data_IF_469233373384
#
_entry.id   IF_469233373384
#
_cell.length_a   1.000
_cell.length_b   1.000
_cell.length_c   1.000
_cell.angle_alpha   90.00
_cell.angle_beta   90.00
_cell.angle_gamma   90.00
#
_symmetry.space_group_name_H-M   'P 1'
#
loop_
_entity.id
_entity.type
_entity.pdbx_description
1 polymer ?
#
# COMPACT_ATOMS: atom_id res chain seq x y z
N UNK A 1 -33.57 6.00 -6.39
CA UNK A 1 -34.46 7.57 -6.12
C UNK A 1 -34.29 8.00 -7.25
N UNK A 2 -35.28 8.98 -7.25
CA UNK A 2 -35.15 9.82 -8.32
C UNK A 2 -34.82 11.64 -8.17
N UNK A 3 -34.50 11.54 -8.27
CA UNK A 3 -33.99 13.20 -7.92
C UNK A 3 -34.10 14.30 -9.15
N UNK A 4 -34.71 15.90 -8.48
CA UNK A 4 -34.38 17.18 -9.37
C UNK A 4 -33.62 18.11 -9.25
N UNK A 5 -33.32 18.27 -10.21
CA UNK A 5 -31.57 19.45 -10.10
C UNK A 5 -32.57 20.53 -9.82
N UNK A 6 -31.60 21.18 -8.92
CA UNK A 6 -32.27 22.69 -8.70
C UNK A 6 -31.49 23.54 -8.96
N UNK A 7 -30.07 23.43 -9.71
CA UNK A 7 -28.91 24.40 -10.59
C UNK A 7 -28.34 24.12 -11.71
N UNK A 8 -29.30 25.00 -12.33
CA UNK A 8 -29.39 24.36 -13.83
C UNK A 8 -27.47 24.69 -14.49
N UNK A 9 -27.06 23.75 -15.17
CA UNK A 9 -25.26 23.72 -15.64
C UNK A 9 -24.42 23.73 -14.39
N UNK A 10 -25.30 22.47 -13.52
CA UNK A 10 -24.54 21.73 -12.52
C UNK A 10 -24.25 20.41 -13.04
N UNK A 11 -22.82 20.12 -12.84
CA UNK A 11 -22.14 18.85 -12.92
C UNK A 11 -22.89 17.77 -12.25
N UNK A 12 -23.70 16.43 -13.26
CA UNK A 12 -24.11 15.54 -12.62
C UNK A 12 -22.97 14.65 -11.42
N UNK A 13 -22.01 14.68 -11.69
CA UNK A 13 -20.66 14.19 -10.47
C UNK A 13 -20.79 15.16 -9.35
N UNK A 14 -21.29 16.25 -9.63
CA UNK A 14 -20.81 17.33 -8.65
C UNK A 14 -22.78 17.08 -7.52
N UNK A 15 -23.88 17.37 -8.43
CA UNK A 15 -25.09 17.56 -7.89
C UNK A 15 -25.62 16.07 -7.17
N UNK A 16 -25.10 14.97 -7.94
CA UNK A 16 -25.34 13.50 -7.09
C UNK A 16 -24.23 13.80 -5.02
N UNK A 17 -23.31 13.99 -5.36
CA UNK A 17 -22.35 14.60 -4.12
C UNK A 17 -22.96 15.14 -2.94
N UNK A 18 -23.78 16.31 -3.43
CA UNK A 18 -24.32 17.15 -2.90
C UNK A 18 -26.11 16.46 -2.53
N UNK A 19 -26.88 16.20 -3.43
CA UNK A 19 -27.97 15.80 -3.44
C UNK A 19 -28.81 14.88 -2.63
N UNK A 20 -27.59 13.56 -2.77
CA UNK A 20 -27.33 12.46 -1.57
C UNK A 20 -26.53 12.46 -0.49
N UNK A 21 -27.36 12.27 0.77
CA UNK A 21 -26.85 12.20 2.04
C UNK A 21 -25.53 11.16 1.95
N UNK A 22 -24.41 11.16 2.36
CA UNK A 22 -23.29 9.96 2.56
C UNK A 22 -22.24 9.88 0.86
N UNK A 23 -22.94 10.18 -0.27
CA UNK A 23 -22.70 10.20 -1.21
C UNK A 23 -21.01 10.99 -1.84
N UNK A 24 -19.92 10.87 -1.87
CA UNK A 24 -18.74 11.24 -1.86
C UNK A 24 -19.15 11.11 -3.28
N UNK A 25 -17.97 12.73 -4.01
CA UNK A 25 -18.08 12.84 -5.50
C UNK A 25 -17.21 11.73 -6.52
N UNK A 26 -16.71 11.02 -5.43
CA UNK A 26 -15.93 10.02 -6.33
C UNK A 26 -17.06 8.47 -6.46
N UNK A 27 -17.42 8.63 -5.10
CA UNK A 27 -18.54 7.61 -5.49
C UNK A 27 -19.68 7.69 -5.99
N UNK A 28 -20.24 9.08 -6.39
CA UNK A 28 -21.00 9.07 -7.07
C UNK A 28 -20.86 8.80 -8.49
N UNK A 29 -19.31 9.10 -8.99
CA UNK A 29 -18.87 9.23 -10.30
C UNK A 29 -18.58 7.77 -10.92
N UNK A 30 -18.65 6.45 -9.46
CA UNK A 30 -18.58 4.96 -10.08
C UNK A 30 -19.56 4.67 -10.11
N UNK A 31 -21.17 5.16 -9.31
CA UNK A 31 -22.24 4.63 -10.24
C UNK A 31 -22.49 5.60 -11.37
N UNK A 32 -22.28 6.05 -11.61
CA UNK A 32 -22.59 6.70 -13.30
C UNK A 32 -21.67 6.02 -14.17
N UNK A 33 -20.28 5.02 -13.83
CA UNK A 33 -19.45 4.18 -14.80
C UNK A 33 -20.13 3.36 -14.85
N UNK A 34 -20.85 2.41 -13.34
CA UNK A 34 -21.51 1.89 -13.35
C UNK A 34 -22.76 1.33 -13.63
N UNK A 35 -23.29 2.20 -14.64
CA UNK A 35 -24.52 2.81 -15.11
C UNK A 35 -25.96 2.77 -13.75
N UNK A 36 -25.48 2.93 -12.94
CA UNK A 36 -26.71 2.78 -11.84
C UNK A 36 -27.61 4.13 -11.94
N UNK A 37 -26.94 5.62 -13.11
CA UNK A 37 -27.39 6.78 -12.88
C UNK A 37 -27.39 6.92 -14.06
N UNK A 38 -29.69 7.34 -14.30
CA UNK A 38 -30.16 7.42 -15.01
C UNK A 38 -30.44 8.78 -15.38
N UNK A 39 -29.99 9.87 -16.58
CA UNK A 39 -30.62 11.04 -16.76
C UNK A 39 -31.82 10.89 -17.66
N UNK A 40 -33.06 11.49 -17.64
CA UNK A 40 -34.06 11.30 -18.57
C UNK A 40 -34.47 9.93 -18.78
N UNK A 41 -34.30 8.89 -17.96
CA UNK A 41 -34.26 7.66 -18.79
C UNK A 41 -33.26 6.62 -19.29
N UNK A 42 -32.07 7.78 -19.69
CA UNK A 42 -31.03 7.38 -20.81
C UNK A 42 -29.58 7.16 -19.63
N UNK A 43 -28.94 6.26 -19.59
CA UNK A 43 -27.57 6.23 -19.52
C UNK A 43 -26.38 7.64 -19.17
N UNK A 44 -26.17 7.82 -18.19
CA UNK A 44 -25.85 9.26 -18.13
C UNK A 44 -24.21 9.57 -18.03
N UNK A 45 -23.86 10.64 -18.29
CA UNK A 45 -22.05 10.67 -18.35
C UNK A 45 -21.56 11.99 -16.84
N UNK A 46 -20.53 11.47 -16.35
CA UNK A 46 -20.29 12.11 -14.94
C UNK A 46 -20.11 13.27 -15.75
N UNK A 47 -19.59 14.03 -16.44
CA UNK A 47 -19.24 15.32 -16.89
C UNK A 47 -20.60 16.27 -17.66
N UNK A 48 -22.05 15.01 -17.39
CA UNK A 48 -23.40 15.49 -18.22
C UNK A 48 -23.64 17.33 -16.95
N UNK A 49 -24.43 18.10 -17.72
CA UNK A 49 -24.90 19.28 -17.26
C UNK A 49 -26.17 19.30 -17.17
N UNK A 50 -26.44 19.16 -16.11
CA UNK A 50 -28.43 18.94 -15.35
C UNK A 50 -28.48 20.87 -16.04
N UNK A 51 -30.27 20.22 -16.50
CA UNK A 51 -30.96 21.46 -16.50
C UNK A 51 -32.26 21.76 -15.66
N UNK A 52 -32.67 22.42 -15.42
CA UNK A 52 -34.40 22.78 -15.05
C UNK A 52 -34.73 21.77 -15.57
N UNK A 53 -35.85 21.06 -15.01
CA UNK A 53 -36.86 19.47 -15.77
C UNK A 53 -36.27 18.33 -15.91
N UNK A 54 -34.87 18.48 -15.83
CA UNK A 54 -34.31 16.89 -15.79
C UNK A 54 -34.63 16.44 -14.72
N UNK A 55 -35.01 14.77 -14.86
CA UNK A 55 -34.57 13.80 -14.00
C UNK A 55 -33.73 12.77 -13.67
N UNK A 56 -33.35 12.86 -12.56
CA UNK A 56 -32.15 12.05 -12.43
C UNK A 56 -32.80 10.50 -11.64
N UNK A 57 -32.69 9.29 -11.77
CA UNK A 57 -32.54 7.79 -11.41
C UNK A 57 -31.74 7.53 -10.97
N UNK A 58 -31.38 7.50 -9.52
CA UNK A 58 -30.42 7.23 -8.87
C UNK A 58 -30.78 5.50 -8.31
N UNK A 59 -30.01 4.50 -8.67
CA UNK A 59 -30.11 3.47 -8.41
C UNK A 59 -28.82 3.39 -7.21
N UNK A 60 -28.63 2.90 -5.76
CA UNK A 60 -27.58 2.84 -5.26
C UNK A 60 -27.87 1.23 -4.96
N UNK A 61 -26.71 0.65 -6.03
CA UNK A 61 -26.88 -0.80 -5.25
C UNK A 61 -26.76 -1.01 -3.90
N UNK A 62 -27.18 -1.84 -3.61
CA UNK A 62 -27.24 -2.58 -1.74
C UNK A 62 -25.90 -2.54 -2.03
N UNK A 63 -24.75 -2.16 -0.97
CA UNK A 63 -23.72 -2.34 -0.36
C UNK A 63 -23.68 -3.86 -0.14
N UNK A 64 -23.59 -4.75 -1.18
CA UNK A 64 -22.95 -6.47 -0.80
C UNK A 64 -21.73 -5.87 -0.48
N UNK A 65 -21.77 -5.51 1.35
CA UNK A 65 -20.95 -5.79 2.02
C UNK A 65 -19.70 -7.23 1.74
N UNK A 66 -18.59 -7.07 0.96
CA UNK A 66 -17.87 -7.95 0.76
C UNK A 66 -17.21 -8.64 1.60
N UNK A 67 -18.24 -9.70 2.66
CA UNK A 67 -17.77 -10.08 4.01
C UNK A 67 -16.41 -10.68 3.50
N UNK A 68 -14.95 -10.41 3.89
CA UNK A 68 -13.96 -10.82 3.59
C UNK A 68 -13.97 -12.49 4.75
N UNK A 69 -13.92 -13.07 3.25
CA UNK A 69 -14.04 -15.04 3.68
C UNK A 69 -12.86 -15.09 4.96
N UNK A 70 -13.16 -15.12 6.04
CA UNK A 70 -11.60 -15.73 6.67
C UNK A 70 -11.04 -17.22 5.86
N UNK A 71 -9.84 -17.35 6.27
CA UNK A 71 -9.25 -18.13 5.20
C UNK A 71 -7.65 -18.95 5.42
N UNK A 72 -7.73 -19.73 6.24
CA UNK A 72 -7.03 -20.41 6.83
C UNK A 72 -5.62 -20.31 5.81
N UNK A 73 -4.77 -19.14 6.32
CA UNK A 73 -3.48 -18.68 5.69
C UNK A 73 -1.99 -18.69 6.61
N UNK A 74 -1.43 -19.76 6.76
CA UNK A 74 -0.42 -19.70 7.79
C UNK A 74 0.54 -18.29 8.20
N UNK A 75 0.42 -17.61 9.06
CA UNK A 75 1.10 -16.40 9.66
C UNK A 75 1.83 -16.68 10.08
N UNK A 76 3.23 -15.98 10.16
CA UNK A 76 4.73 -15.90 11.08
C UNK A 76 4.58 -15.04 12.08
N UNK A 77 3.72 -15.22 12.89
CA UNK A 77 3.48 -13.69 13.71
C UNK A 77 5.25 -14.47 14.80
N UNK A 78 5.82 -12.97 15.04
CA UNK A 78 7.03 -12.64 15.58
C UNK A 78 7.37 -11.92 16.60
N UNK A 79 5.72 -11.43 17.11
CA UNK A 79 5.59 -10.44 18.02
C UNK A 79 3.92 -10.52 18.72
N UNK A 80 3.54 -10.79 19.49
CA UNK A 80 2.32 -10.73 20.19
C UNK A 80 2.26 -10.31 21.16
N UNK A 81 0.97 -9.35 21.83
CA UNK A 81 0.74 -8.79 23.19
C UNK A 81 -0.84 -8.81 22.81
N UNK A 82 -1.24 -8.43 24.17
CA UNK A 82 -2.72 -7.73 24.39
C UNK A 82 -3.36 -6.66 23.00
N UNK A 83 -2.09 -5.75 22.58
CA UNK A 83 -2.98 -4.30 21.93
C UNK A 83 -2.10 -4.96 20.12
N UNK A 84 -0.89 -5.55 20.22
CA UNK A 84 0.07 -5.38 18.72
C UNK A 84 0.48 -7.02 18.48
N UNK A 85 0.08 -6.96 16.88
CA UNK A 85 1.05 -8.18 16.78
C UNK A 85 1.62 -7.42 15.42
N UNK A 86 2.58 -8.28 15.44
CA UNK A 86 3.70 -8.07 14.21
C UNK A 86 4.22 -9.50 13.47
N UNK A 87 3.90 -8.89 12.56
CA UNK A 87 3.75 -10.93 11.46
C UNK A 87 4.81 -10.33 10.14
N UNK A 88 5.98 -11.48 10.17
CA UNK A 88 6.73 -11.48 9.10
C UNK A 88 6.37 -11.96 7.78
N UNK A 89 5.98 -10.83 7.09
CA UNK A 89 4.46 -11.74 5.92
C UNK A 89 5.58 -12.10 4.45
N UNK A 90 5.44 -12.99 3.77
CA UNK A 90 6.04 -13.99 3.08
C UNK A 90 6.08 -12.79 2.18
N UNK A 91 7.26 -13.41 0.95
CA UNK A 91 7.08 -12.78 -0.16
C UNK A 91 5.65 -13.55 -1.09
N UNK A 92 5.06 -13.03 -2.17
CA UNK A 92 4.36 -12.87 -2.53
C UNK A 92 2.75 -12.77 -1.96
N UNK A 93 2.48 -12.98 -1.04
CA UNK A 93 1.21 -12.23 -0.12
C UNK A 93 0.87 -11.15 -0.55
N UNK A 94 -0.57 -10.94 -0.47
CA UNK A 94 -1.14 -9.61 -0.43
C UNK A 94 -1.71 -9.06 0.54
N UNK A 95 -1.30 -7.82 1.37
CA UNK A 95 -1.91 -7.17 2.58
C UNK A 95 -3.50 -7.25 2.67
N UNK A 96 -4.23 -6.83 1.65
CA UNK A 96 -5.64 -6.70 1.66
C UNK A 96 -6.45 -6.85 0.34
N UNK A 97 -7.55 -7.64 0.37
CA UNK A 97 -8.34 -7.77 -0.59
C UNK A 97 -8.19 -6.42 -1.60
N UNK A 98 -8.14 -7.04 -2.93
CA UNK A 98 -8.00 -6.38 -4.17
C UNK A 98 -8.09 -7.06 -5.71
N UNK A 99 -8.80 -6.35 -6.60
CA UNK A 99 -8.90 -6.83 -7.78
C UNK A 99 -7.89 -8.67 -7.88
N UNK A 100 -8.62 -9.60 -8.15
CA UNK A 100 -7.57 -10.54 -8.66
C UNK A 100 -6.98 -11.25 -7.04
N UNK A 101 -7.47 -11.20 -6.25
CA UNK A 101 -7.21 -11.50 -4.82
C UNK A 101 -8.23 -11.06 -3.57
N UNK A 102 -9.13 -11.74 -3.45
CA UNK A 102 -10.31 -11.84 -2.81
C UNK A 102 -10.11 -12.44 -1.49
N UNK A 103 -9.69 -13.41 -1.59
CA UNK A 103 -9.75 -14.60 0.06
C UNK A 103 -8.07 -15.32 0.11
N UNK A 104 -6.93 -14.59 -0.57
CA UNK A 104 -5.54 -15.01 -0.65
C UNK A 104 -4.91 -13.95 0.05
N UNK A 105 -5.59 -12.92 1.01
CA UNK A 105 -4.70 -11.63 1.50
C UNK A 105 -4.42 -11.74 2.83
N UNK A 106 -3.25 -11.22 3.54
CA UNK A 106 -3.02 -11.72 4.71
C UNK A 106 -4.42 -11.32 5.68
N UNK A 107 -5.42 -10.33 5.54
CA UNK A 107 -6.26 -9.87 6.15
C UNK A 107 -7.12 -11.29 6.28
N UNK A 108 -7.65 -12.07 5.28
CA UNK A 108 -8.39 -13.36 5.44
C UNK A 108 -7.40 -14.46 6.21
N UNK A 109 -6.42 -14.24 6.19
CA UNK A 109 -5.46 -15.21 7.39
C UNK A 109 -5.26 -14.74 9.04
N UNK A 110 -5.94 -13.02 9.02
CA UNK A 110 -6.09 -12.49 9.94
C UNK A 110 -7.38 -12.81 11.04
N UNK A 111 -8.30 -12.88 10.03
CA UNK A 111 -9.72 -13.04 9.93
C UNK A 111 -9.75 -14.15 10.56
N UNK A 112 -8.98 -14.97 10.08
CA UNK A 112 -9.21 -16.85 10.21
C UNK A 112 -8.79 -16.87 11.18
N UNK A 113 -7.37 -16.72 12.19
CA UNK A 113 -6.79 -16.96 13.66
C UNK A 113 -7.24 -16.00 14.36
N UNK A 114 -7.50 -14.34 14.36
CA UNK A 114 -7.65 -13.95 15.15
C UNK A 114 -9.07 -13.01 15.27
N UNK A 115 -10.26 -13.40 14.87
CA UNK A 115 -11.44 -13.28 14.42
C UNK A 115 -11.85 -12.65 16.09
N UNK A 116 -12.49 -11.05 16.25
CA UNK A 116 -12.55 -10.37 17.18
C UNK A 116 -11.95 -9.76 18.14
N UNK A 117 -10.56 -10.06 17.34
CA UNK A 117 -9.41 -9.41 18.28
C UNK A 117 -8.74 -8.70 17.53
N UNK A 118 -9.25 -8.04 16.36
CA UNK A 118 -8.78 -6.83 15.33
C UNK A 118 -9.39 -5.52 15.85
N UNK A 119 -8.03 -4.71 15.47
CA UNK A 119 -9.27 -3.10 15.43
C UNK A 119 -10.48 -3.21 14.30
N UNK A 120 -10.98 -2.41 14.77
CA UNK A 120 -12.40 -1.98 13.20
C UNK A 120 -12.31 -1.03 13.07
N UNK A 121 -11.06 0.10 13.31
CA UNK A 121 -11.21 1.97 12.79
C UNK A 121 -11.21 1.38 11.43
N UNK A 122 -10.28 0.96 10.29
CA UNK A 122 -10.47 0.93 9.10
C UNK A 122 -11.93 -0.16 8.36
N UNK A 123 -12.37 -0.22 9.45
CA UNK A 123 -13.97 -0.97 9.16
C UNK A 123 -13.30 -2.69 8.47
N UNK A 124 -14.64 -3.43 7.88
CA UNK A 124 -14.36 -4.98 7.88
C UNK A 124 -13.23 -5.12 6.72
N UNK A 125 -12.84 -4.21 6.16
CA UNK A 125 -12.14 -4.65 5.03
C UNK A 125 -10.67 -4.16 4.90
N UNK A 126 -10.37 -4.09 6.60
CA UNK A 126 -8.96 -3.80 7.11
C UNK A 126 -8.96 -3.79 8.21
N UNK A 127 -9.24 -4.88 8.93
CA UNK A 127 -9.42 -4.92 10.44
C UNK A 127 -7.75 -4.98 11.32
N UNK A 128 -7.32 -4.12 12.10
CA UNK A 128 -6.03 -3.72 12.53
C UNK A 128 -4.97 -2.90 11.53
N UNK A 129 -5.05 -3.49 10.20
CA UNK A 129 -4.12 -2.91 9.40
C UNK A 129 -3.57 -1.19 9.29
N UNK A 130 -2.77 -0.84 10.03
CA UNK A 130 -2.36 0.57 10.09
C UNK A 130 -1.23 0.61 8.98
N UNK A 131 -0.29 -0.03 8.10
CA UNK A 131 0.30 0.09 7.28
C UNK A 131 0.50 -1.21 5.93
N UNK A 132 1.06 -0.97 5.42
CA UNK A 132 1.41 -2.18 4.30
C UNK A 132 2.66 -2.14 3.79
N UNK A 133 3.23 -3.32 3.10
CA UNK A 133 4.36 -3.53 2.31
C UNK A 133 3.42 -4.15 1.04
N UNK A 134 4.36 -4.32 -0.14
CA UNK A 134 3.93 -4.55 -1.36
C UNK A 134 3.80 -6.10 -1.13
N UNK A 135 2.89 -6.72 -2.28
CA UNK A 135 2.79 -7.95 -2.47
C UNK A 135 4.16 -8.92 -2.29
N UNK A 136 5.13 -8.24 -3.44
CA UNK A 136 6.33 -9.18 -3.36
C UNK A 136 7.81 -8.72 -2.73
N UNK A 137 7.30 -7.88 -1.67
CA UNK A 137 8.06 -7.78 -0.55
C UNK A 137 7.72 -8.56 0.80
N UNK A 138 8.87 -8.82 0.97
CA UNK A 138 8.53 -9.93 2.55
C UNK A 138 8.84 -8.78 3.44
N UNK A 139 8.58 -9.52 4.81
CA UNK A 139 9.13 -8.60 6.19
C UNK A 139 7.93 -8.47 7.07
N UNK A 140 8.56 -7.28 7.74
CA UNK A 140 7.35 -7.07 9.29
C UNK A 140 6.35 -6.07 8.74
N UNK A 141 5.31 -6.46 9.08
CA UNK A 141 3.94 -5.91 9.36
C UNK A 141 3.17 -5.48 10.83
N UNK A 142 2.96 -4.61 11.55
CA UNK A 142 2.56 -4.36 12.36
C UNK A 142 0.92 -4.27 12.25
N UNK A 143 0.15 -5.06 13.04
CA UNK A 143 -1.16 -4.99 13.28
C UNK A 143 -1.74 -4.72 14.18
N UNK A 144 -2.66 -4.17 14.10
CA UNK A 144 -3.32 -3.44 15.83
C UNK A 144 -4.61 -4.35 16.20
N UNK A 145 -4.57 -5.08 17.60
CA UNK A 145 -5.74 -5.66 17.95
C UNK A 145 -7.21 -4.99 18.64
N UNK A 146 -6.59 -3.67 19.23
CA UNK A 146 -7.79 -3.18 19.31
C UNK A 146 -7.69 -1.51 18.67
N UNK A 147 -8.36 -0.69 18.99
CA UNK A 147 -8.60 0.79 18.46
C UNK A 147 -7.86 1.77 18.99
N UNK A 148 -7.45 1.57 19.93
CA UNK A 148 -6.39 2.18 20.94
C UNK A 148 -4.95 1.93 20.61
N UNK A 149 -4.80 0.73 20.12
CA UNK A 149 -3.27 0.14 19.74
C UNK A 149 -3.78 0.45 17.95
N UNK A 150 -4.63 0.89 17.50
CA UNK A 150 -4.62 1.42 16.30
C UNK A 150 -4.69 3.01 16.03
N UNK A 151 -4.98 3.66 16.58
CA UNK A 151 -4.95 4.83 16.86
C UNK A 151 -3.53 5.68 17.32
N UNK A 152 -2.69 4.93 18.10
CA UNK A 152 -1.82 5.17 18.79
C UNK A 152 -1.19 4.91 17.83
N UNK A 153 -0.81 3.76 16.88
CA UNK A 153 0.33 3.13 15.87
C UNK A 153 0.32 4.09 14.94
N UNK A 154 -0.92 4.57 14.34
CA UNK A 154 -1.41 5.38 12.76
C UNK A 154 -1.05 6.55 13.47
N UNK A 155 -1.03 7.23 14.46
CA UNK A 155 -0.29 8.31 15.17
C UNK A 155 1.56 8.48 15.09
N UNK A 156 2.41 7.48 15.34
CA UNK A 156 3.58 6.93 15.05
C UNK A 156 4.29 7.14 13.22
N UNK A 157 3.07 6.79 12.95
CA UNK A 157 2.83 6.70 11.17
C UNK A 157 3.39 7.98 10.89
N UNK A 158 2.31 8.58 11.29
CA UNK A 158 2.04 10.28 10.80
C UNK A 158 3.06 11.34 11.15
N UNK A 159 3.39 10.98 12.26
CA UNK A 159 4.41 12.15 13.32
C UNK A 159 6.06 11.40 13.11
N UNK A 160 6.13 9.68 11.93
CA UNK A 160 7.08 9.58 11.68
C UNK A 160 8.13 8.75 12.57
N UNK A 161 7.81 8.61 13.90
CA UNK A 161 8.32 7.99 15.08
C UNK A 161 8.59 6.38 15.03
N UNK A 162 7.30 5.78 13.99
CA UNK A 162 7.53 4.29 13.67
C UNK A 162 8.76 4.44 12.72
N UNK A 163 9.61 3.36 13.21
CA UNK A 163 10.98 3.44 12.50
C UNK A 163 10.43 2.02 11.73
N UNK A 164 10.97 1.91 9.81
CA UNK A 164 10.82 0.70 9.21
C UNK A 164 12.65 0.66 8.62
N UNK A 165 12.70 -0.39 8.57
CA UNK A 165 14.32 -0.29 7.70
C UNK A 165 13.69 -1.71 7.12
N UNK A 166 14.36 -1.33 5.75
CA UNK A 166 14.42 -2.21 4.79
C UNK A 166 15.63 -2.50 3.93
N UNK A 167 15.81 -4.13 3.59
CA UNK A 167 17.47 -4.47 3.42
C UNK A 167 16.62 -4.61 1.74
N UNK A 168 17.91 -3.98 0.60
CA UNK A 168 17.19 -4.06 -0.76
C UNK A 168 18.89 -4.30 -1.56
N UNK A 169 18.74 -5.27 -2.67
CA UNK A 169 19.72 -5.11 -3.71
C UNK A 169 19.67 -4.11 -4.61
N UNK A 170 19.98 -3.30 -5.03
CA UNK A 170 19.84 -2.79 -6.45
C UNK A 170 20.73 -2.63 -7.50
N UNK A 171 20.60 -2.25 -8.70
CA UNK A 171 21.08 -2.98 -9.77
C UNK A 171 21.94 -1.41 -10.19
N UNK A 172 23.68 -1.37 -10.38
CA UNK A 172 24.45 -1.11 -10.75
C UNK A 172 25.12 -0.34 -8.93
N UNK A 173 26.26 0.33 -9.49
CA UNK A 173 27.29 0.38 -7.70
C UNK A 173 26.84 2.12 -7.50
N UNK A 174 26.53 2.17 -6.67
CA UNK A 174 26.27 3.60 -5.65
C UNK A 174 27.88 3.83 -5.44
N UNK A 175 27.75 5.00 -5.54
CA UNK A 175 29.42 5.66 -5.81
C UNK A 175 29.28 6.20 -3.72
N UNK A 176 28.62 6.67 -3.57
CA UNK A 176 28.35 7.48 -2.28
C UNK A 176 28.14 5.93 -1.51
N UNK A 177 28.31 6.33 0.37
CA UNK A 177 28.24 5.31 1.20
C UNK A 177 26.50 5.27 1.75
N UNK A 178 25.80 6.97 1.47
CA UNK A 178 24.76 6.93 2.19
C UNK A 178 24.03 8.11 1.36
N UNK A 179 22.61 8.11 1.37
CA UNK A 179 22.25 9.26 0.39
C UNK A 179 20.43 9.62 1.29
N UNK A 180 19.92 10.18 0.45
CA UNK A 180 18.60 10.80 1.35
C UNK A 180 17.56 11.18 -0.53
N UNK A 181 16.64 10.23 -0.80
CA UNK A 181 15.87 10.49 -1.56
C UNK A 181 14.55 11.27 -1.31
N UNK A 182 14.69 12.90 -1.43
CA UNK A 182 13.50 13.55 -0.97
C UNK A 182 13.14 13.92 -2.16
N UNK A 183 11.64 13.22 -2.66
CA UNK A 183 11.18 13.50 -3.74
C UNK A 183 9.72 13.10 -3.78
N UNK A 184 8.81 13.69 -3.78
CA UNK A 184 7.12 13.20 -3.82
C UNK A 184 6.46 12.40 -4.90
N UNK A 185 5.88 11.76 -4.59
CA UNK A 185 5.34 10.30 -5.47
C UNK A 185 3.68 10.33 -5.45
N UNK A 186 3.36 10.14 -6.98
CA UNK A 186 2.55 10.09 -7.68
C UNK A 186 2.11 9.25 -8.41
N UNK A 187 1.07 8.89 -8.61
CA UNK A 187 0.43 8.10 -10.12
C UNK A 187 0.86 8.67 -11.19
N UNK A 188 1.56 7.69 -11.76
CA UNK A 188 2.22 7.83 -13.25
C UNK A 188 1.11 8.20 -14.15
N UNK A 189 1.37 9.20 -15.10
CA UNK A 189 -0.20 10.01 -15.77
C UNK A 189 -0.39 9.20 -16.78
N UNK A 190 0.52 8.35 -17.12
CA UNK A 190 -0.23 7.11 -18.59
C UNK A 190 -0.26 5.47 -18.08
N UNK A 191 0.38 4.99 -17.19
CA UNK A 191 0.57 3.33 -16.42
C UNK A 191 -0.52 3.71 -15.42
N UNK A 192 -1.61 3.26 -14.91
CA UNK A 192 -2.20 3.15 -14.01
C UNK A 192 -1.59 2.32 -12.78
N UNK A 193 -1.30 1.20 -13.16
CA UNK A 193 0.29 0.31 -12.57
C UNK A 193 0.89 1.04 -11.73
N UNK A 194 1.83 2.21 -12.25
CA UNK A 194 2.72 2.53 -12.25
C UNK A 194 2.47 4.09 -10.45
N UNK A 195 3.51 4.14 -10.11
CA UNK A 195 3.89 5.35 -9.53
C UNK A 195 5.10 5.89 -10.12
N UNK A 196 5.06 7.17 -9.95
CA UNK A 196 6.59 7.83 -10.03
C UNK A 196 7.19 9.13 -9.17
N UNK A 197 8.08 9.41 -9.70
CA UNK A 197 8.09 11.53 -9.16
C UNK A 197 7.82 12.13 -9.93
N UNK A 198 7.11 12.83 -9.11
CA UNK A 198 6.33 13.76 -9.71
C UNK A 198 5.66 14.80 -8.78
N UNK A 199 6.06 16.51 -9.13
CA UNK A 199 5.42 17.27 -8.39
C UNK A 199 3.95 17.68 -7.99
N UNK A 200 3.30 17.10 -8.68
CA UNK A 200 1.50 17.58 -9.17
C UNK A 200 0.70 16.51 -8.93
N UNK A 201 -0.12 16.31 -8.02
CA UNK A 201 -0.97 15.32 -7.42
C UNK A 201 0.20 13.88 -6.79
N UNK A 202 0.79 14.56 -6.03
CA UNK A 202 1.85 13.57 -5.47
C UNK A 202 1.44 14.02 -4.14
N UNK A 203 2.30 13.16 -2.84
CA UNK A 203 2.49 13.36 -1.70
C UNK A 203 3.70 13.04 -1.17
N UNK A 204 4.12 14.33 -0.32
CA UNK A 204 5.67 14.11 0.12
C UNK A 204 6.32 12.80 0.24
N UNK A 205 7.70 11.82 -0.32
CA UNK A 205 7.73 11.10 0.36
C UNK A 205 9.85 11.21 0.59
N UNK A 206 9.71 10.72 1.52
CA UNK A 206 11.44 10.52 2.05
C UNK A 206 11.84 9.30 2.57
N UNK A 207 13.08 8.43 1.55
CA UNK A 207 13.72 7.68 1.88
C UNK A 207 15.43 7.52 2.11
N UNK A 208 15.65 7.31 3.00
CA UNK A 208 17.08 7.46 3.56
C UNK A 208 18.08 5.97 3.34
N UNK A 209 19.06 6.01 2.83
CA UNK A 209 19.73 4.88 2.27
C UNK A 209 20.97 4.74 2.74
N UNK A 210 21.56 3.53 3.11
CA UNK A 210 23.53 3.54 3.31
C UNK A 210 23.85 2.08 2.68
N UNK A 211 24.79 2.34 2.03
CA UNK A 211 25.64 0.99 1.68
C UNK A 211 25.83 0.07 2.36
N UNK A 212 25.21 -1.49 2.57
CA UNK A 212 25.42 -2.29 3.32
C UNK A 212 27.13 -3.23 2.76
N UNK A 213 26.64 -3.38 1.56
CA UNK A 213 28.23 -3.73 0.57
C UNK A 213 27.92 -3.59 -0.85
N UNK A 214 28.91 -3.63 -2.04
CA UNK A 214 28.77 -3.50 -2.98
C UNK A 214 29.41 -4.77 -3.41
N UNK A 215 28.74 -5.14 -4.72
CA UNK A 215 29.10 -6.41 -5.61
C UNK A 215 29.41 -5.74 -6.91
N UNK A 216 30.02 -6.83 -7.73
CA UNK A 216 30.17 -5.99 -9.10
C UNK A 216 28.57 -6.13 -9.90
N UNK A 217 28.22 -4.52 -10.29
CA UNK A 217 27.28 -4.44 -10.70
C UNK A 217 26.09 -4.68 -9.89
N UNK A 218 26.14 -4.44 -8.42
CA UNK A 218 24.80 -4.58 -7.36
C UNK A 218 25.45 -3.86 -6.24
N UNK A 219 24.47 -3.26 -5.50
CA UNK A 219 24.80 -2.86 -4.53
C UNK A 219 23.52 -3.67 -3.38
N UNK A 220 24.33 -3.63 -2.09
CA UNK A 220 23.20 -4.04 -0.99
C UNK A 220 22.97 -2.83 -0.45
N UNK A 221 21.76 -2.28 -0.04
CA UNK A 221 21.11 -1.37 0.68
C UNK A 221 20.46 -1.54 1.69
N UNK A 222 20.83 -0.26 3.24
CA UNK A 222 19.52 -0.55 4.06
C UNK A 222 19.00 0.76 3.38
N UNK A 223 17.34 0.94 3.56
CA UNK A 223 16.80 1.80 3.80
C UNK A 223 15.86 2.06 4.84
N UNK A 224 15.83 3.46 4.98
CA UNK A 224 14.83 3.54 6.04
C UNK A 224 14.03 4.86 6.00
N UNK A 225 12.61 4.52 6.00
CA UNK A 225 11.70 5.34 5.61
C UNK A 225 11.45 6.95 6.77
N UNK A 226 10.66 7.61 6.26
CA UNK A 226 9.86 8.80 7.08
C UNK A 226 8.82 8.35 6.76
N UNK A 227 8.33 8.42 5.14
CA UNK A 227 6.98 8.10 4.41
C UNK A 227 6.82 6.98 4.63
N UNK A 228 5.22 6.36 4.21
CA UNK A 228 5.35 5.00 3.48
C UNK A 228 4.06 5.10 2.51
N UNK A 229 4.99 5.61 1.06
CA UNK A 229 3.72 5.85 0.00
C UNK A 229 4.15 4.15 -0.92
N UNK A 230 2.68 4.01 -1.74
CA UNK A 230 2.94 2.96 -2.52
C UNK A 230 3.97 2.92 -3.12
N UNK A 231 4.65 1.89 -3.06
CA UNK A 231 5.96 1.36 -4.01
C UNK A 231 7.40 2.48 -4.21
N UNK A 232 7.38 2.94 -2.67
CA UNK A 232 8.19 4.22 -2.27
C UNK A 232 9.20 3.86 -2.75
N UNK A 233 10.21 3.04 -1.98
CA UNK A 233 12.16 2.47 -2.01
C UNK A 233 11.88 2.22 -3.54
N UNK A 234 11.08 0.97 -3.82
CA UNK A 234 11.02 0.92 -5.78
C UNK A 234 11.11 2.08 -6.61
N UNK A 235 10.34 3.10 -6.61
CA UNK A 235 10.62 4.05 -6.90
C UNK A 235 11.04 5.77 -6.90
N UNK A 236 11.45 5.86 -5.47
CA UNK A 236 12.79 6.24 -5.26
C UNK A 236 14.35 5.84 -5.34
N UNK A 237 14.77 4.58 -5.63
CA UNK A 237 16.01 4.36 -6.07
C UNK A 237 16.06 4.25 -7.76
N UNK A 238 14.80 3.39 -8.76
CA UNK A 238 14.90 3.71 -9.57
C UNK A 238 14.69 5.04 -10.31
N UNK A 239 14.31 6.22 -9.39
CA UNK A 239 14.45 7.43 -10.13
C UNK A 239 15.66 7.94 -10.07
N UNK A 240 16.90 7.67 -9.34
CA UNK A 240 18.15 7.47 -9.42
C UNK A 240 19.04 6.91 -9.68
N UNK A 241 18.32 6.07 -10.85
CA UNK A 241 19.56 5.21 -11.50
C UNK A 241 19.70 3.73 -11.01
N UNK A 242 19.40 3.95 -10.21
CA UNK A 242 19.55 2.33 -9.22
C UNK A 242 18.13 1.49 -9.23
N UNK A 243 17.63 1.04 -9.68
CA UNK A 243 16.15 -0.01 -9.48
C UNK A 243 16.65 -1.14 -9.13
N UNK A 244 15.69 -1.21 -7.68
CA UNK A 244 15.86 -2.71 -7.05
C UNK A 244 15.81 -4.16 -8.48
N UNK A 245 16.64 -4.97 -7.91
CA UNK A 245 17.12 -5.98 -8.71
C UNK A 245 15.83 -6.86 -8.74
N UNK A 246 15.45 -7.58 -9.52
CA UNK A 246 13.83 -7.94 -10.11
C UNK A 246 13.06 -7.40 -10.39
N UNK A 247 12.99 -5.99 -9.98
CA UNK A 247 11.83 -5.45 -9.84
C UNK A 247 11.51 -4.85 -11.62
N UNK A 248 10.61 -5.62 -12.11
CA UNK A 248 9.82 -5.58 -13.12
C UNK A 248 9.15 -4.65 -14.04
N UNK A 249 8.56 -3.77 -12.78
CA UNK A 249 8.05 -2.34 -13.33
C UNK A 249 8.37 -1.26 -13.26
N UNK A 250 9.53 -1.39 -12.73
CA UNK A 250 10.59 -0.28 -12.18
C UNK A 250 12.02 -0.24 -12.87
N UNK A 251 12.15 -1.51 -13.09
CA UNK A 251 14.07 -2.04 -13.67
C UNK A 251 13.91 -2.61 -14.71
N UNK A 252 14.65 -3.80 -14.65
CA UNK A 252 14.56 -4.63 -15.72
C UNK A 252 13.32 -5.79 -16.11
N UNK A 253 13.25 -5.30 -17.39
CA UNK A 253 11.83 -6.44 -17.31
C UNK A 253 12.00 -7.85 -17.39
N UNK A 254 13.35 -8.42 -17.81
CA UNK A 254 13.41 -10.22 -17.41
C UNK A 254 13.90 -10.16 -16.07
N UNK A 255 13.66 -11.67 -15.95
CA UNK A 255 14.01 -11.95 -14.81
C UNK A 255 15.51 -11.82 -14.14
N UNK A 256 16.40 -11.85 -13.31
CA UNK A 256 17.40 -11.30 -12.94
C UNK A 256 18.15 -11.94 -11.51
N UNK A 257 19.43 -12.64 -11.90
CA UNK A 257 19.58 -13.82 -10.70
C UNK A 257 18.63 -14.80 -10.10
N UNK A 258 17.70 -14.95 -10.82
CA UNK A 258 16.56 -15.53 -10.29
C UNK A 258 15.48 -14.79 -9.56
N UNK A 259 15.28 -13.92 -9.44
CA UNK A 259 14.24 -12.99 -8.81
C UNK A 259 13.93 -12.17 -10.18
N UNK A 260 12.16 -12.40 -10.36
CA UNK A 260 11.49 -11.78 -11.22
C UNK A 260 10.80 -10.81 -10.55
N UNK A 261 10.60 -10.57 -8.74
CA UNK A 261 10.02 -9.50 -8.41
C UNK A 261 11.07 -9.15 -7.36
N UNK A 262 10.86 -7.67 -6.83
CA UNK A 262 12.20 -6.68 -5.95
C UNK A 262 12.25 -7.79 -4.82
N UNK A 263 14.15 -7.54 -5.02
CA UNK A 263 14.38 -8.28 -3.80
C UNK A 263 14.69 -7.23 -2.65
N UNK A 264 13.49 -7.18 -1.56
CA UNK A 264 13.07 -6.05 -1.00
C UNK A 264 12.80 -7.03 0.12
N UNK A 265 12.80 -6.49 1.53
CA UNK A 265 12.91 -7.02 3.06
C UNK A 265 12.13 -5.79 3.82
N UNK A 266 11.20 -6.40 4.16
CA UNK A 266 11.19 -5.25 5.73
C UNK A 266 11.82 -5.61 6.79
N UNK A 267 13.54 -5.59 7.06
CA UNK A 267 14.14 -6.10 8.27
C UNK A 267 13.79 -6.09 9.70
N UNK A 268 13.49 -4.23 9.94
CA UNK A 268 13.52 -4.42 11.05
C UNK A 268 12.41 -3.13 11.30
N UNK A 269 11.17 -3.09 12.62
CA UNK A 269 10.39 -2.54 13.09
C UNK A 269 10.45 -2.00 13.86
N UNK A 270 10.91 -0.64 14.54
CA UNK A 270 10.63 -0.34 15.40
C UNK A 270 9.73 1.24 16.06
N UNK A 271 9.09 0.96 17.12
CA UNK A 271 7.94 1.47 17.73
C UNK A 271 7.80 1.67 18.98
N UNK A 272 6.56 2.32 19.56
CA UNK A 272 6.84 2.65 20.69
C UNK A 272 4.97 1.95 21.44
N UNK A 273 5.33 1.28 21.94
CA UNK A 273 3.99 0.26 22.46
C UNK A 273 2.47 1.24 22.92
N UNK A 274 1.38 0.88 21.99
CA UNK A 274 0.44 1.86 22.33
C UNK A 274 -0.02 2.23 24.08
N UNK A 275 0.34 1.06 24.72
CA UNK A 275 -0.48 1.16 25.96
C UNK A 275 0.65 1.78 27.30
N UNK A 276 1.41 1.41 27.08
CA UNK A 276 2.37 2.15 28.05
C UNK A 276 3.90 3.03 27.65
N UNK A 277 4.11 3.27 26.16
CA UNK A 277 4.73 3.91 25.70
C UNK A 277 6.63 2.80 25.94
N UNK A 278 6.66 1.92 26.01
CA UNK A 278 7.96 1.16 25.88
C UNK A 278 8.05 0.91 24.13
N UNK A 279 9.85 0.94 24.33
CA UNK A 279 9.99 0.86 23.11
C UNK A 279 10.38 -0.44 22.42
N UNK A 280 9.62 -1.36 21.78
CA UNK A 280 8.90 -2.19 20.99
C UNK A 280 10.39 -2.27 20.00
N UNK A 281 11.00 -2.79 19.83
CA UNK A 281 12.05 -3.40 18.33
C UNK A 281 11.66 -4.93 17.93
N UNK A 282 11.62 -4.71 16.70
CA UNK A 282 11.30 -6.27 16.00
C UNK A 282 12.21 -6.53 14.77
N UNK A 283 12.47 -8.05 14.96
CA UNK A 283 13.80 -7.90 13.63
C UNK A 283 13.22 -9.36 13.22
N UNK A 284 13.36 -9.32 11.72
CA UNK A 284 13.34 -10.58 10.84
C UNK A 284 14.87 -10.79 10.17
N UNK A 285 14.65 -11.95 9.91
CA UNK A 285 16.15 -12.53 8.97
C UNK A 285 16.06 -12.37 8.03
N UNK A 286 17.62 -12.28 7.15
CA UNK A 286 16.70 -11.86 5.50
C UNK A 286 16.53 -13.39 5.09
N UNK A 287 15.37 -13.47 4.42
CA UNK A 287 14.94 -14.54 3.54
C UNK A 287 15.57 -15.22 2.78
N UNK A 288 15.06 -16.99 2.59
CA UNK A 288 16.16 -17.26 1.77
C UNK A 288 16.31 -17.00 0.44
N UNK A 289 15.28 -16.13 -0.14
CA UNK A 289 15.63 -15.88 -1.51
C UNK A 289 16.37 -14.87 -1.68
N UNK A 290 16.62 -14.00 -0.81
CA UNK A 290 17.16 -12.97 -0.01
C UNK A 290 19.00 -13.43 -0.34
N UNK A 291 19.12 -14.33 0.62
CA UNK A 291 19.96 -15.17 0.89
C UNK A 291 20.69 -15.76 -0.05
N UNK A 292 20.07 -16.16 -1.25
CA UNK A 292 20.44 -16.66 -2.13
C UNK A 292 20.79 -16.14 -2.57
N UNK A 293 20.65 -14.84 -3.21
CA UNK A 293 20.73 -13.25 -3.82
C UNK A 293 22.46 -13.01 -3.68
N UNK A 294 22.66 -13.00 -2.12
CA UNK A 294 23.65 -12.57 -2.04
C UNK A 294 24.81 -13.32 -2.01
N UNK A 295 24.75 -14.62 -1.76
CA UNK A 295 25.36 -16.25 -2.47
C UNK A 295 25.57 -15.73 -3.91
N UNK A 296 24.89 -15.76 -4.99
CA UNK A 296 25.11 -15.17 -6.20
C UNK A 296 26.21 -14.20 -6.54
N UNK A 297 25.91 -13.31 -5.88
CA UNK A 297 26.72 -11.69 -5.76
C UNK A 297 27.76 -12.30 -5.31
N UNK A 298 28.02 -12.94 -4.37
CA UNK A 298 29.18 -13.09 -3.75
C UNK A 298 30.56 -13.83 -4.70
N UNK A 299 29.68 -14.81 -5.10
CA UNK A 299 30.72 -15.62 -6.42
C UNK A 299 30.63 -15.01 -7.68
N UNK A 300 29.94 -13.88 -8.07
CA UNK A 300 30.49 -13.09 -9.00
C UNK A 300 31.57 -12.43 -9.00
N UNK A 301 32.00 -11.61 -7.37
CA UNK A 301 32.28 -10.95 -7.25
C UNK A 301 32.52 -9.71 -6.50
N UNK A 302 33.46 -9.21 -5.66
CA UNK A 302 32.85 -7.62 -5.33
C UNK A 302 34.10 -7.05 -6.04
#
# INVERSE_FOLDING_TARGET
>A
MTLFPDIPGERLDAYLARAVEGLTRSAAQRLIEEGCVLRNGKPAKKNDKLNMGDTVDVTIPEVRETEIVPTDIPLDIVYEDEDVLVINKPKGLVVHPAAGHQDDTLVNGLLFSKAGELSGINGELRPGIVHRIDKDTSGLLAVAKNDLAHTVLASQLKDHSMARTYDAIVCGILKEDSGTVDAPIGRHPSDRKKMCVIARNSKEAVTHWEVVKRYRGYTHIRCKLETGRTHQIRVHMASIGHPILGDTVYGHKKPELGQDSQCLHAGALCFRHPRDGRPIMVFAPLPEYFQKVIEKLEKIGS
#
